data_IF_538852919289
#
_entry.id   IF_538852919289
#
_cell.length_a   1.000
_cell.length_b   1.000
_cell.length_c   1.000
_cell.angle_alpha   90.00
_cell.angle_beta   90.00
_cell.angle_gamma   90.00
#
_symmetry.space_group_name_H-M   'P 1'
#
loop_
_entity.id
_entity.type
_entity.pdbx_description
1 polymer ?
#
# COMPACT_ATOMS: atom_id res chain seq x y z
N UNK A 1 -22.93 -5.02 -4.10
CA UNK A 1 -22.19 -3.57 -3.82
C UNK A 1 -21.59 -2.73 -4.75
N UNK A 2 -20.62 -2.97 -5.62
CA UNK A 2 -19.67 -2.66 -6.53
C UNK A 2 -20.34 -2.50 -7.90
N UNK A 3 -21.31 -3.55 -8.55
CA UNK A 3 -22.15 -3.41 -9.38
C UNK A 3 -23.17 -2.26 -9.14
N UNK A 4 -23.71 -2.25 -7.78
CA UNK A 4 -25.13 -0.97 -7.66
C UNK A 4 -23.99 0.47 -7.62
N UNK A 5 -23.07 0.28 -7.18
CA UNK A 5 -22.54 1.69 -7.03
C UNK A 5 -22.18 2.31 -8.44
N UNK A 6 -21.67 1.13 -9.15
CA UNK A 6 -21.57 1.77 -10.80
C UNK A 6 -22.58 2.64 -11.52
N UNK A 7 -23.85 1.45 -10.91
CA UNK A 7 -25.52 1.43 -11.74
C UNK A 7 -26.03 3.04 -11.08
N UNK A 8 -25.83 3.09 -9.60
CA UNK A 8 -26.01 4.74 -8.92
C UNK A 8 -24.99 5.62 -9.60
N UNK A 9 -24.26 5.56 -10.03
CA UNK A 9 -22.94 6.39 -10.06
C UNK A 9 -22.51 6.29 -11.58
N UNK A 10 -23.26 5.91 -12.51
CA UNK A 10 -23.44 5.70 -13.79
C UNK A 10 -22.48 7.31 -14.48
N UNK A 11 -23.66 8.20 -14.74
CA UNK A 11 -22.92 9.38 -15.51
C UNK A 11 -21.59 10.03 -15.07
N UNK A 12 -21.31 10.28 -13.67
CA UNK A 12 -19.76 10.44 -13.49
C UNK A 12 -19.01 9.82 -13.68
N UNK A 13 -19.16 8.35 -13.61
CA UNK A 13 -18.24 7.14 -14.14
C UNK A 13 -18.08 7.13 -15.29
N UNK A 14 -18.79 7.22 -16.18
CA UNK A 14 -18.84 7.64 -17.99
C UNK A 14 -17.51 8.69 -18.31
N UNK A 15 -17.93 9.97 -17.28
CA UNK A 15 -17.65 11.19 -17.51
C UNK A 15 -15.91 10.87 -17.06
N UNK A 16 -15.58 10.37 -15.80
CA UNK A 16 -14.17 10.28 -15.14
C UNK A 16 -14.05 8.51 -16.55
N UNK A 17 -14.40 8.32 -17.24
CA UNK A 17 -14.08 7.34 -17.93
C UNK A 17 -13.28 7.57 -19.53
N UNK A 18 -14.24 8.76 -19.60
CA UNK A 18 -13.74 9.68 -21.16
C UNK A 18 -12.94 10.32 -20.78
N UNK A 19 -12.67 11.35 -19.64
CA UNK A 19 -11.59 11.82 -18.88
C UNK A 19 -10.14 11.50 -19.05
N UNK A 20 -10.01 9.86 -18.40
CA UNK A 20 -9.26 9.18 -18.38
C UNK A 20 -8.90 8.34 -19.71
N UNK A 21 -9.62 7.80 -20.73
CA UNK A 21 -8.69 7.81 -22.38
C UNK A 21 -8.56 8.93 -22.71
N UNK A 22 -8.90 9.69 -22.99
CA UNK A 22 -8.46 11.29 -23.36
C UNK A 22 -6.93 11.22 -22.26
N UNK A 23 -6.83 11.03 -21.13
CA UNK A 23 -5.48 11.48 -20.65
C UNK A 23 -4.64 10.07 -21.04
N UNK A 24 -5.17 8.91 -21.40
CA UNK A 24 -4.07 7.88 -21.52
C UNK A 24 -3.54 8.06 -23.10
N UNK A 25 -4.96 8.56 -23.83
CA UNK A 25 -4.89 8.79 -25.33
C UNK A 25 -3.42 9.83 -25.43
N UNK A 26 -3.12 10.89 -24.52
CA UNK A 26 -2.14 12.08 -24.44
C UNK A 26 -0.48 11.45 -24.05
N UNK A 27 -0.84 10.29 -22.79
CA UNK A 27 0.64 9.84 -22.69
C UNK A 27 0.91 8.85 -24.00
N UNK A 28 -0.26 8.15 -24.56
CA UNK A 28 0.40 6.77 -25.38
C UNK A 28 1.36 7.79 -27.16
N UNK A 29 0.47 8.98 -26.89
CA UNK A 29 1.38 9.85 -28.18
C UNK A 29 3.02 10.43 -27.79
N UNK A 30 2.65 10.95 -26.33
CA UNK A 30 4.15 10.88 -25.60
C UNK A 30 5.64 9.70 -26.29
N UNK A 31 4.67 8.39 -25.92
CA UNK A 31 5.33 7.82 -25.80
C UNK A 31 6.07 7.04 -27.22
N UNK A 32 4.50 7.16 -28.03
CA UNK A 32 4.88 6.84 -29.87
C UNK A 32 6.13 7.68 -30.22
N UNK A 33 6.26 8.58 -30.09
CA UNK A 33 7.01 10.05 -30.74
C UNK A 33 8.37 10.12 -29.73
N UNK A 34 8.40 9.02 -28.61
CA UNK A 34 9.32 8.86 -27.86
C UNK A 34 9.92 10.48 -27.15
N UNK A 35 8.51 11.38 -26.53
CA UNK A 35 9.31 12.34 -26.49
C UNK A 35 9.67 12.13 -24.66
N UNK A 36 11.23 11.72 -24.14
CA UNK A 36 11.84 11.59 -23.36
C UNK A 36 11.39 12.72 -22.34
N UNK A 37 11.68 13.71 -22.10
CA UNK A 37 11.50 14.98 -21.26
C UNK A 37 10.27 15.01 -20.66
N UNK A 38 9.30 15.46 -21.98
CA UNK A 38 7.63 15.44 -21.49
C UNK A 38 6.95 14.04 -20.64
N UNK A 39 7.60 12.81 -20.88
CA UNK A 39 7.38 11.91 -20.19
C UNK A 39 7.52 12.05 -19.10
N UNK A 40 9.30 12.50 -18.32
CA UNK A 40 9.53 12.89 -17.39
C UNK A 40 8.56 13.57 -16.18
N UNK A 41 8.33 15.04 -17.07
CA UNK A 41 7.54 15.88 -16.03
C UNK A 41 6.53 15.48 -16.11
N UNK A 42 5.64 14.75 -16.88
CA UNK A 42 4.54 14.07 -16.48
C UNK A 42 4.66 13.03 -15.31
N UNK A 43 5.27 12.25 -15.26
CA UNK A 43 5.34 11.20 -13.78
C UNK A 43 5.96 11.91 -12.97
N UNK A 44 7.08 13.04 -13.35
CA UNK A 44 7.33 14.36 -11.72
C UNK A 44 6.17 14.90 -10.99
N UNK A 45 5.08 15.40 -12.01
CA UNK A 45 3.91 16.20 -11.89
C UNK A 45 3.27 15.29 -10.96
N UNK A 46 2.98 13.73 -11.52
CA UNK A 46 2.10 13.24 -11.10
C UNK A 46 2.42 12.48 -9.54
N UNK A 47 4.17 12.72 -9.37
CA UNK A 47 4.75 12.42 -8.13
C UNK A 47 4.33 13.34 -7.18
N UNK A 48 4.52 14.76 -7.61
CA UNK A 48 4.55 15.79 -6.66
C UNK A 48 3.06 16.42 -6.13
N UNK A 49 2.03 15.31 -6.82
CA UNK A 49 0.63 15.77 -6.60
C UNK A 49 0.42 14.41 -5.32
N UNK A 50 0.79 13.32 -5.69
CA UNK A 50 1.00 12.26 -4.83
C UNK A 50 0.89 12.32 -3.38
N UNK A 51 2.85 13.13 -3.37
CA UNK A 51 3.55 13.47 -2.34
C UNK A 51 2.81 14.24 -1.39
N UNK A 52 1.86 15.28 -2.15
CA UNK A 52 0.79 16.56 -1.55
C UNK A 52 -0.28 16.23 -0.73
N UNK A 53 -0.76 14.46 -0.87
CA UNK A 53 -1.42 14.12 -0.41
C UNK A 53 -1.74 13.70 0.87
N UNK A 54 -2.64 14.09 2.14
CA UNK A 54 -2.55 13.65 3.54
C UNK A 54 -2.51 12.39 3.52
N UNK A 55 -1.15 12.11 4.40
CA UNK A 55 -0.59 11.26 4.88
C UNK A 55 -1.54 9.78 5.59
N UNK A 56 -2.61 10.76 6.16
CA UNK A 56 -3.23 10.27 7.75
C UNK A 56 -4.85 10.78 7.90
N UNK A 57 -5.26 10.98 6.66
CA UNK A 57 -7.18 10.84 6.81
C UNK A 57 -7.42 9.83 5.94
N UNK A 58 -8.28 8.86 7.15
CA UNK A 58 -8.98 7.79 6.64
C UNK A 58 -9.92 8.42 5.61
N UNK A 59 -9.01 7.97 4.07
CA UNK A 59 -9.46 8.43 2.79
C UNK A 59 -11.16 7.76 2.22
N UNK A 60 -11.30 7.81 1.23
CA UNK A 60 -13.14 6.72 0.97
C UNK A 60 -12.35 5.72 0.67
N UNK A 61 -11.50 5.40 0.90
CA UNK A 61 -10.50 3.75 0.73
C UNK A 61 -9.74 3.38 1.60
N UNK A 62 -10.22 2.24 2.85
CA UNK A 62 -9.86 2.38 4.06
C UNK A 62 -8.27 2.26 3.33
N UNK A 63 -7.19 3.19 4.74
CA UNK A 63 -6.42 2.36 4.58
C UNK A 63 -5.95 1.95 5.67
N UNK A 64 -5.33 0.86 5.39
CA UNK A 64 -4.85 -0.38 6.06
C UNK A 64 -4.35 -0.03 6.94
N UNK A 65 -4.02 0.21 8.40
CA UNK A 65 -2.55 0.49 9.08
C UNK A 65 -1.66 -0.33 9.09
N UNK A 66 -0.80 -0.21 7.98
CA UNK A 66 -0.17 -1.16 7.59
C UNK A 66 1.59 -1.18 8.64
N UNK A 67 1.99 -2.29 9.25
CA UNK A 67 3.50 -2.47 9.70
C UNK A 67 4.10 -3.07 8.64
N UNK A 68 5.59 -3.27 8.33
CA UNK A 68 6.59 -3.99 7.57
C UNK A 68 7.48 -4.64 8.92
N UNK A 69 7.77 -5.73 8.58
CA UNK A 69 8.93 -6.42 9.24
C UNK A 69 9.46 -7.36 8.53
N UNK A 70 11.11 -7.15 9.44
CA UNK A 70 12.11 -7.89 7.98
C UNK A 70 12.18 -9.28 8.95
N UNK A 71 12.15 -10.45 8.31
CA UNK A 71 12.03 -11.42 8.63
C UNK A 71 12.84 -12.33 7.84
N UNK A 72 14.05 -13.21 9.00
CA UNK A 72 14.85 -14.00 8.46
C UNK A 72 13.99 -15.14 7.30
N UNK A 73 14.78 -15.74 6.30
CA UNK A 73 13.51 -16.65 5.47
C UNK A 73 14.23 -18.56 6.17
N UNK A 74 13.84 -18.91 7.12
CA UNK A 74 13.56 -20.26 8.23
C UNK A 74 12.35 -20.44 8.16
N UNK A 75 12.21 -21.70 8.52
CA UNK A 75 11.02 -22.37 9.01
C UNK A 75 10.28 -21.80 10.36
N UNK A 76 9.30 -21.69 10.40
CA UNK A 76 8.50 -20.84 11.90
C UNK A 76 8.36 -19.44 11.94
N UNK A 77 9.75 -18.30 11.20
CA UNK A 77 9.35 -16.60 11.42
C UNK A 77 7.35 -16.69 11.51
N UNK A 78 7.09 -16.88 10.49
CA UNK A 78 5.47 -16.28 10.88
C UNK A 78 4.90 -16.79 11.77
N UNK A 79 4.94 -18.24 12.37
CA UNK A 79 4.36 -18.78 13.73
C UNK A 79 5.10 -17.85 14.74
N UNK A 80 6.06 -17.09 14.89
CA UNK A 80 6.94 -16.48 15.89
C UNK A 80 6.25 -14.93 15.85
N UNK A 81 6.41 -14.40 14.52
CA UNK A 81 5.52 -13.11 14.36
C UNK A 81 3.93 -13.11 14.78
N UNK A 82 3.66 -13.77 14.47
CA UNK A 82 1.97 -13.93 14.28
C UNK A 82 1.95 -14.55 16.07
N UNK A 83 2.78 -15.26 17.04
CA UNK A 83 2.51 -15.96 18.24
C UNK A 83 2.47 -14.77 18.90
N UNK A 84 3.43 -13.88 18.61
CA UNK A 84 4.09 -12.67 19.67
C UNK A 84 2.55 -11.69 19.87
N UNK A 85 1.80 -11.70 18.37
CA UNK A 85 0.71 -10.67 18.31
C UNK A 85 -0.11 -11.66 19.23
N UNK A 86 -0.40 -12.85 18.95
CA UNK A 86 -1.53 -13.29 19.43
C UNK A 86 -1.60 -12.86 21.64
N UNK A 87 -0.15 -13.49 21.72
CA UNK A 87 0.17 -13.13 23.15
C UNK A 87 -0.59 -11.75 23.71
N UNK A 88 -0.12 -11.08 22.60
CA UNK A 88 -0.62 -9.59 23.40
C UNK A 88 -2.12 -9.00 22.81
N UNK A 89 -2.90 -9.94 22.27
CA UNK A 89 -4.37 -9.90 22.08
C UNK A 89 -4.95 -8.84 21.05
N UNK A 90 -3.43 -9.33 20.01
CA UNK A 90 -3.23 -7.84 18.91
C UNK A 90 -3.94 -8.81 17.38
N UNK A 91 -5.11 -7.98 16.62
CA UNK A 91 -5.65 -8.67 15.83
C UNK A 91 -5.14 -8.58 14.39
N UNK A 92 -4.80 -9.20 13.44
CA UNK A 92 -4.29 -8.60 12.31
C UNK A 92 -6.15 -8.83 11.05
N UNK A 93 -5.70 -7.85 10.49
CA UNK A 93 -6.50 -7.49 9.63
C UNK A 93 -6.38 -8.41 8.10
N UNK A 94 -5.02 -8.39 7.84
CA UNK A 94 -4.17 -8.93 6.56
C UNK A 94 -2.99 -9.32 6.61
N UNK A 95 -2.41 -9.99 6.63
CA UNK A 95 -0.75 -10.81 6.47
C UNK A 95 -0.37 -10.87 5.11
N UNK A 96 0.68 -10.24 4.32
CA UNK A 96 1.23 -10.90 3.32
C UNK A 96 2.83 -10.46 3.02
N UNK A 97 3.30 -11.50 2.41
CA UNK A 97 4.98 -11.71 2.31
C UNK A 97 5.17 -11.00 1.02
N UNK A 98 6.25 -9.97 0.94
CA UNK A 98 6.48 -9.38 0.01
C UNK A 98 7.86 -10.20 -0.21
N UNK A 99 8.17 -10.47 -1.58
CA UNK A 99 9.49 -10.87 -2.19
C UNK A 99 10.21 -9.70 -2.30
N UNK A 100 11.31 -9.40 -1.68
CA UNK A 100 12.55 -8.19 -1.90
C UNK A 100 13.55 -9.14 -2.61
N UNK A 101 14.41 -8.30 -3.97
CA UNK A 101 14.97 -9.36 -5.11
C UNK A 101 16.77 -9.12 -4.88
N UNK A 102 16.61 -8.38 -3.55
CA UNK A 102 18.26 -8.32 -3.15
C UNK A 102 18.60 -8.20 -1.82
N UNK A 103 17.66 -9.39 -1.09
CA UNK A 103 18.02 -9.30 0.65
C UNK A 103 18.23 -11.17 0.17
N UNK A 104 18.63 -11.79 1.70
CA UNK A 104 18.31 -12.72 2.18
C UNK A 104 17.22 -12.81 2.94
N UNK A 105 16.66 -11.35 3.74
CA UNK A 105 16.04 -11.28 3.81
C UNK A 105 14.25 -11.56 3.53
N UNK A 106 13.08 -12.13 3.92
CA UNK A 106 11.60 -11.12 3.64
C UNK A 106 11.52 -10.57 4.13
N UNK A 107 10.13 -9.73 3.83
CA UNK A 107 9.36 -8.93 4.53
C UNK A 107 7.64 -9.01 4.86
N UNK A 108 7.36 -9.44 5.95
CA UNK A 108 6.15 -9.08 6.09
C UNK A 108 5.51 -7.52 6.33
N UNK A 109 4.51 -7.69 5.64
CA UNK A 109 3.55 -6.74 5.59
C UNK A 109 2.19 -7.05 6.45
N UNK A 110 1.91 -6.69 7.61
CA UNK A 110 1.11 -7.12 8.24
C UNK A 110 0.25 -5.65 8.33
N UNK A 111 -1.19 -5.85 8.23
CA UNK A 111 -2.25 -5.17 8.36
C UNK A 111 -3.08 -4.73 9.70
N UNK A 112 -3.30 -3.76 10.15
CA UNK A 112 -4.54 -3.75 11.40
C UNK A 112 -5.67 -2.62 11.06
N UNK A 113 -6.41 -2.59 11.86
CA UNK A 113 -7.86 -2.10 11.95
C UNK A 113 -7.69 -1.02 12.46
N UNK A 114 -6.72 -0.62 13.57
CA UNK A 114 -6.67 1.07 14.06
C UNK A 114 -4.65 0.94 13.98
N UNK A 115 -4.69 2.20 14.32
CA UNK A 115 -3.59 2.45 14.43
C UNK A 115 -2.77 2.00 15.66
N UNK A 116 -3.43 2.53 16.65
CA UNK A 116 -3.31 1.63 17.89
C UNK A 116 -2.64 0.13 18.11
N UNK A 117 -3.55 -0.51 17.30
CA UNK A 117 -3.17 -1.51 17.16
C UNK A 117 -1.75 -1.99 16.53
N UNK A 118 -1.90 -1.09 15.46
CA UNK A 118 -0.17 -0.96 14.57
C UNK A 118 0.73 -1.21 15.62
N UNK A 119 0.82 0.14 16.68
CA UNK A 119 1.87 1.13 17.44
C UNK A 119 2.14 -0.65 17.80
N UNK A 120 1.23 -1.05 19.18
CA UNK A 120 1.09 -1.91 20.57
C UNK A 120 2.33 -3.40 18.93
N UNK A 121 1.48 -3.34 18.02
CA UNK A 121 2.63 -4.60 17.26
C UNK A 121 3.99 -4.26 17.41
N UNK A 122 4.18 -2.93 16.63
CA UNK A 122 5.21 -2.38 16.95
C UNK A 122 6.17 -2.46 17.40
N UNK A 123 6.08 -2.29 18.76
CA UNK A 123 6.84 -2.08 20.25
C UNK A 123 6.83 -3.23 20.79
N UNK A 124 5.83 -4.74 20.64
CA UNK A 124 6.21 -6.13 21.16
C UNK A 124 7.16 -6.83 19.90
N UNK A 125 7.13 -6.79 18.86
CA UNK A 125 7.15 -7.26 17.81
C UNK A 125 9.38 -6.42 17.97
N UNK A 126 9.76 -5.53 18.22
CA UNK A 126 10.64 -5.06 18.34
C UNK A 126 11.55 -5.22 19.69
N UNK A 127 10.51 -5.42 20.42
CA UNK A 127 10.72 -6.04 22.01
C UNK A 127 11.57 -7.73 21.65
N UNK A 128 11.30 -8.40 20.83
CA UNK A 128 11.85 -9.78 20.38
C UNK A 128 12.55 -9.40 19.30
N UNK A 129 13.26 -7.90 18.90
CA UNK A 129 14.11 -7.43 17.71
C UNK A 129 14.16 -8.13 16.41
N UNK A 130 12.38 -8.08 16.27
CA UNK A 130 12.26 -7.78 14.78
C UNK A 130 12.40 -6.04 13.99
N UNK A 131 13.03 -6.13 13.37
CA UNK A 131 13.01 -4.75 12.78
C UNK A 131 11.74 -4.39 11.87
N UNK A 132 11.24 -3.06 12.17
CA UNK A 132 10.07 -2.63 11.92
C UNK A 132 9.80 -1.46 11.23
N UNK A 133 9.22 -1.08 10.49
CA UNK A 133 8.84 0.50 9.76
C UNK A 133 7.59 0.36 9.16
N UNK A 134 6.96 1.47 8.95
CA UNK A 134 5.89 2.08 8.74
C UNK A 134 6.49 3.21 6.90
N UNK A 135 5.96 2.93 5.67
CA UNK A 135 5.97 4.00 4.92
C UNK A 135 5.17 4.96 4.19
#
# INVERSE_FOLDING_TARGET
MWRDILLHNKESLLQLLDSWTTEMGYVKTLIEAEHAEQIFTYFQDAKAFRDGLPVRKKGAIPSFYDLFVDVPDHPGVISDVTGILAQHQISLTNIRILETREDIMGVLRLSFRSEEDRERAQIHLRQEMYETYIL
#
